data_IF_160601154697
#
_entry.id   IF_160601154697
#
_cell.length_a   1.000
_cell.length_b   1.000
_cell.length_c   1.000
_cell.angle_alpha   90.00
_cell.angle_beta   90.00
_cell.angle_gamma   90.00
#
_symmetry.space_group_name_H-M   'P 1'
#
loop_
_entity.id
_entity.type
_entity.pdbx_description
1 polymer ?
#
# COMPACT_ATOMS: atom_id res chain seq x y z
N UNK A 1 0.92 12.21 20.53
CA UNK A 1 -0.34 13.01 20.78
C UNK A 1 -0.62 11.77 19.12
N UNK A 2 -1.28 10.60 19.33
CA UNK A 2 -1.39 9.46 17.92
C UNK A 2 -2.78 9.45 17.30
N UNK A 3 -2.94 9.88 15.82
CA UNK A 3 -3.63 10.25 15.09
C UNK A 3 -4.56 8.90 15.23
N UNK A 4 -6.05 8.65 15.58
CA UNK A 4 -7.08 7.66 15.78
C UNK A 4 -7.14 6.79 14.57
N UNK A 5 -7.12 6.95 13.45
CA UNK A 5 -7.25 6.51 12.01
C UNK A 5 -6.27 5.82 11.17
N UNK A 6 -5.05 5.63 11.97
CA UNK A 6 -4.35 3.95 11.54
C UNK A 6 -3.99 3.41 12.77
N UNK A 7 -4.54 2.44 13.07
CA UNK A 7 -4.24 1.57 13.93
C UNK A 7 -2.76 1.06 14.20
N UNK A 8 -1.97 1.76 13.67
CA UNK A 8 -0.03 1.92 13.75
C UNK A 8 0.28 2.98 15.25
N UNK A 9 0.97 2.25 16.27
CA UNK A 9 1.37 3.17 16.90
C UNK A 9 2.73 4.05 15.91
N UNK A 10 2.48 4.96 16.07
CA UNK A 10 3.97 6.19 15.11
C UNK A 10 4.62 5.58 15.90
N UNK A 11 6.18 5.57 16.34
CA UNK A 11 7.30 5.55 17.16
C UNK A 11 7.38 7.22 16.99
N UNK A 12 7.51 8.22 17.71
CA UNK A 12 8.20 9.68 17.61
C UNK A 12 9.28 9.64 18.09
N UNK A 13 10.54 9.82 17.92
CA UNK A 13 12.16 10.34 18.83
C UNK A 13 11.26 11.48 19.86
N UNK A 14 11.92 10.65 20.84
CA UNK A 14 11.92 11.78 21.84
C UNK A 14 13.14 12.69 21.75
N UNK A 15 12.73 14.22 22.49
CA UNK A 15 13.87 14.67 22.14
C UNK A 15 15.60 14.93 22.47
N UNK A 16 15.91 14.01 22.93
CA UNK A 16 17.33 12.98 23.42
C UNK A 16 17.80 12.11 21.96
N UNK A 17 16.84 11.27 21.61
CA UNK A 17 16.65 10.77 20.42
C UNK A 17 17.14 11.37 18.67
N UNK A 18 16.02 12.80 18.74
CA UNK A 18 16.05 13.63 17.95
C UNK A 18 17.54 14.61 18.16
N UNK A 19 18.18 14.85 18.97
CA UNK A 19 19.32 15.42 18.85
C UNK A 19 20.49 14.70 18.93
N UNK A 20 20.16 13.33 18.83
CA UNK A 20 21.54 11.84 18.76
C UNK A 20 21.46 12.12 16.59
N UNK A 21 19.91 11.82 16.40
CA UNK A 21 20.25 11.65 14.67
C UNK A 21 20.65 13.21 14.48
N UNK A 22 20.19 14.35 14.81
CA UNK A 22 20.98 15.54 14.45
C UNK A 22 22.45 15.90 14.04
N UNK A 23 22.61 15.04 15.22
CA UNK A 23 24.33 15.18 15.41
C UNK A 23 24.92 14.01 14.31
N UNK A 24 24.52 12.95 14.27
CA UNK A 24 24.63 12.06 12.87
C UNK A 24 24.49 12.53 11.59
N UNK A 25 23.54 13.70 11.68
CA UNK A 25 22.88 14.47 9.92
C UNK A 25 24.67 14.96 10.17
N UNK A 26 24.51 15.79 11.11
CA UNK A 26 25.63 16.80 10.97
C UNK A 26 27.38 16.19 10.55
N UNK A 27 27.55 14.84 11.56
CA UNK A 27 28.77 14.64 10.90
C UNK A 27 29.29 13.72 10.05
N UNK A 28 27.69 13.69 9.34
CA UNK A 28 28.33 12.66 8.12
C UNK A 28 28.76 13.65 6.63
N UNK A 29 30.05 13.74 6.32
CA UNK A 29 30.14 14.49 5.27
C UNK A 29 29.60 14.15 3.75
N UNK A 30 28.89 13.13 3.57
CA UNK A 30 27.48 12.59 2.91
C UNK A 30 26.37 13.33 2.85
N UNK A 31 25.90 13.39 3.76
CA UNK A 31 24.14 14.12 4.36
C UNK A 31 24.45 15.30 3.35
N UNK A 32 23.32 15.53 2.70
CA UNK A 32 22.73 16.84 1.87
C UNK A 32 21.21 16.66 2.91
N UNK A 33 21.42 18.18 3.29
CA UNK A 33 19.83 18.68 3.24
C UNK A 33 19.31 19.08 2.06
N UNK A 34 17.76 18.95 2.92
CA UNK A 34 16.57 19.40 2.25
C UNK A 34 16.13 20.78 2.12
N UNK A 35 16.96 21.50 2.09
CA UNK A 35 16.93 23.00 2.17
C UNK A 35 15.60 23.77 1.05
N UNK A 36 15.55 24.76 1.16
CA UNK A 36 14.54 26.10 0.47
C UNK A 36 15.65 26.08 -1.06
N UNK A 37 16.85 26.45 -1.00
CA UNK A 37 17.61 26.35 -1.98
C UNK A 37 17.48 25.02 -2.68
N UNK A 38 17.88 23.93 -2.02
CA UNK A 38 17.55 22.60 -2.54
C UNK A 38 16.50 22.56 -3.59
N UNK A 39 15.11 22.90 -2.78
CA UNK A 39 13.79 22.80 -3.63
C UNK A 39 13.66 24.17 -5.15
N UNK A 40 14.50 25.20 -4.46
CA UNK A 40 14.28 26.22 -5.95
C UNK A 40 14.98 25.76 -7.05
N UNK A 41 16.13 24.59 -7.07
CA UNK A 41 16.63 23.95 -7.77
C UNK A 41 16.10 22.59 -8.50
N UNK A 42 15.25 22.07 -7.66
CA UNK A 42 14.69 20.81 -7.63
C UNK A 42 13.59 21.23 -8.88
N UNK A 43 13.37 20.06 -9.72
CA UNK A 43 12.67 20.24 -11.02
C UNK A 43 11.95 18.80 -11.28
N UNK A 44 10.35 19.33 -11.84
CA UNK A 44 9.31 18.78 -11.44
C UNK A 44 9.44 17.35 -12.28
N UNK A 45 8.46 16.26 -11.83
CA UNK A 45 8.89 15.04 -11.96
C UNK A 45 9.07 15.22 -13.70
N UNK A 46 7.94 15.54 -14.18
CA UNK A 46 7.41 15.89 -15.68
C UNK A 46 8.83 16.43 -17.04
N UNK A 47 9.86 17.34 -16.17
CA UNK A 47 11.20 17.50 -16.48
C UNK A 47 12.14 15.99 -16.71
N UNK A 48 11.44 14.41 -16.47
CA UNK A 48 12.18 13.52 -16.19
C UNK A 48 11.55 12.37 -17.19
N UNK A 49 10.99 12.56 -18.53
CA UNK A 49 10.30 11.53 -18.88
C UNK A 49 10.57 9.63 -18.78
N UNK A 50 11.94 9.57 -18.78
CA UNK A 50 12.15 8.41 -18.68
C UNK A 50 11.86 7.66 -17.34
N UNK A 51 11.36 8.37 -16.58
CA UNK A 51 10.80 8.20 -14.86
C UNK A 51 9.40 7.67 -14.63
N UNK A 52 8.70 7.97 -16.17
CA UNK A 52 7.09 8.54 -15.98
C UNK A 52 6.94 6.60 -15.88
N UNK A 53 7.48 5.74 -16.20
CA UNK A 53 7.06 4.34 -15.92
C UNK A 53 6.97 3.85 -14.65
N UNK A 54 8.14 4.24 -13.34
CA UNK A 54 8.39 3.95 -12.46
C UNK A 54 7.07 4.47 -11.43
N UNK A 55 6.48 6.17 -11.37
CA UNK A 55 5.70 6.57 -10.87
C UNK A 55 4.03 6.17 -11.14
N UNK A 56 3.79 5.68 -11.98
CA UNK A 56 2.22 5.13 -12.24
C UNK A 56 2.13 4.07 -11.64
N UNK A 57 3.11 3.33 -10.90
CA UNK A 57 2.35 2.43 -9.90
C UNK A 57 2.64 0.51 -10.94
N UNK A 58 1.47 -0.15 -9.94
CA UNK A 58 1.44 -1.34 -10.99
C UNK A 58 0.17 -1.13 -12.08
N UNK A 59 0.53 -1.29 -13.21
CA UNK A 59 -0.45 -0.78 -13.80
C UNK A 59 -2.06 -1.24 -13.96
N UNK A 60 -3.05 -0.93 -13.83
CA UNK A 60 -4.71 -0.96 -13.84
C UNK A 60 -4.70 -3.04 -14.20
N UNK A 61 -5.31 -3.20 -13.50
CA UNK A 61 -5.73 -4.99 -14.08
C UNK A 61 -6.62 -4.73 -15.56
N UNK A 62 -6.49 -5.38 -16.31
CA UNK A 62 -6.74 -5.80 -17.94
C UNK A 62 -8.47 -6.03 -17.62
N UNK A 63 -9.15 -5.36 -18.00
CA UNK A 63 -11.14 -5.62 -18.03
C UNK A 63 -11.34 -7.22 -17.64
N UNK A 64 -10.98 -7.70 -18.46
CA UNK A 64 -11.16 -9.42 -18.54
C UNK A 64 -10.42 -9.97 -17.23
N UNK A 65 -9.64 -9.37 -16.40
CA UNK A 65 -8.88 -9.99 -15.25
C UNK A 65 -9.43 -9.76 -14.48
N UNK A 66 -10.51 -8.46 -14.31
CA UNK A 66 -11.10 -7.13 -12.77
C UNK A 66 -12.27 -8.44 -12.53
N UNK A 67 -11.64 -8.76 -10.86
CA UNK A 67 -13.40 -9.40 -10.41
C UNK A 67 -14.84 -8.19 -10.42
N UNK A 68 -15.75 -8.52 -10.73
CA UNK A 68 -17.14 -7.52 -10.51
C UNK A 68 -17.47 -8.08 -8.97
N UNK A 69 -17.98 -6.86 -8.44
CA UNK A 69 -18.70 -6.91 -6.91
C UNK A 69 -19.79 -7.02 -7.17
N UNK A 70 -20.65 -7.98 -6.85
CA UNK A 70 -22.11 -8.62 -6.55
C UNK A 70 -22.81 -8.81 -4.86
N UNK A 71 -23.89 -8.33 -4.75
CA UNK A 71 -24.40 -8.91 -3.40
C UNK A 71 -24.68 -10.13 -3.67
N UNK A 72 -24.67 -10.85 -2.96
CA UNK A 72 -25.13 -12.11 -2.84
C UNK A 72 -25.41 -12.83 -1.85
N UNK A 73 -26.96 -13.27 -1.72
CA UNK A 73 -27.45 -13.81 -0.43
C UNK A 73 -26.64 -15.53 -0.37
N UNK A 74 -26.01 -16.02 0.42
CA UNK A 74 -26.02 -17.39 0.80
C UNK A 74 -26.52 -17.87 1.71
N UNK A 75 -26.88 -19.04 2.00
CA UNK A 75 -27.93 -19.83 2.83
C UNK A 75 -26.31 -19.91 4.14
N UNK A 76 -27.01 -19.80 5.16
CA UNK A 76 -25.78 -19.74 6.65
C UNK A 76 -24.78 -20.84 6.90
N UNK A 77 -25.15 -21.95 6.03
CA UNK A 77 -24.50 -23.17 6.32
C UNK A 77 -23.85 -23.46 5.17
N UNK A 78 -23.98 -22.69 3.87
CA UNK A 78 -23.09 -22.70 2.92
C UNK A 78 -21.92 -21.50 3.19
N UNK A 79 -22.33 -20.68 3.56
CA UNK A 79 -21.52 -19.25 4.04
C UNK A 79 -20.51 -19.76 5.51
N UNK A 80 -21.10 -20.51 6.75
CA UNK A 80 -19.82 -21.44 7.54
C UNK A 80 -18.92 -22.49 7.00
N UNK A 81 -19.86 -23.01 5.97
CA UNK A 81 -18.49 -24.18 5.41
C UNK A 81 -17.47 -23.10 4.46
N UNK A 82 -17.77 -22.19 3.44
CA UNK A 82 -17.12 -21.61 2.87
C UNK A 82 -15.62 -21.02 3.68
N UNK A 83 -16.14 -20.13 5.08
CA UNK A 83 -15.16 -19.80 6.05
C UNK A 83 -14.90 -20.54 6.87
N UNK A 84 -14.73 -22.00 7.04
CA UNK A 84 -14.53 -22.78 7.89
C UNK A 84 -13.04 -22.59 7.90
N UNK A 85 -12.26 -22.53 6.81
CA UNK A 85 -10.40 -22.69 6.64
C UNK A 85 -10.11 -20.96 6.73
N UNK A 86 -10.70 -20.10 6.88
CA UNK A 86 -10.56 -18.75 7.48
C UNK A 86 -9.88 -17.88 6.09
N UNK A 87 -8.94 -17.69 6.06
CA UNK A 87 -8.19 -16.57 5.34
C UNK A 87 -8.85 -16.64 3.65
N UNK A 88 -9.09 -16.41 2.47
CA UNK A 88 -9.12 -16.80 1.34
C UNK A 88 -10.58 -17.57 0.98
N UNK A 89 -11.22 -17.86 1.99
CA UNK A 89 -12.66 -18.42 1.74
C UNK A 89 -12.88 -17.96 0.21
N UNK A 90 -13.34 -16.18 -0.14
CA UNK A 90 -13.83 -15.77 -1.26
C UNK A 90 -13.36 -16.26 -2.17
N UNK A 91 -12.07 -16.86 -2.24
CA UNK A 91 -11.05 -17.36 -3.75
C UNK A 91 -11.79 -18.55 -3.82
N UNK A 92 -11.76 -19.41 -3.09
CA UNK A 92 -12.44 -21.14 -2.97
C UNK A 92 -13.52 -20.39 -3.71
N UNK A 93 -14.47 -19.74 -3.00
CA UNK A 93 -15.94 -19.73 -3.14
C UNK A 93 -16.07 -19.62 -4.88
N UNK A 94 -15.29 -18.61 -5.38
CA UNK A 94 -14.77 -18.09 -7.03
C UNK A 94 -14.10 -19.30 -7.80
N UNK A 95 -13.71 -19.89 -7.04
CA UNK A 95 -12.75 -20.90 -8.03
C UNK A 95 -14.21 -22.27 -7.87
N UNK A 96 -15.00 -22.66 -7.24
CA UNK A 96 -16.07 -23.35 -7.06
C UNK A 96 -16.90 -23.16 -7.71
N UNK A 97 -17.47 -22.02 -7.98
CA UNK A 97 -18.52 -21.30 -9.04
C UNK A 97 -17.97 -21.06 -10.38
N UNK A 98 -16.70 -21.54 -10.65
CA UNK A 98 -16.09 -21.17 -11.80
C UNK A 98 -16.37 -23.11 -12.44
N UNK A 99 -15.90 -24.43 -11.28
CA UNK A 99 -16.02 -25.21 -11.66
C UNK A 99 -17.38 -25.45 -11.95
N UNK A 100 -18.48 -25.46 -11.41
CA UNK A 100 -19.39 -25.14 -11.27
C UNK A 100 -20.16 -25.03 -12.69
N UNK A 101 -19.66 -23.49 -13.20
CA UNK A 101 -20.09 -23.35 -14.31
C UNK A 101 -19.30 -23.63 -15.90
N UNK A 102 -18.68 -24.65 -15.42
CA UNK A 102 -16.97 -25.34 -16.74
C UNK A 102 -16.66 -23.92 -17.20
N UNK A 103 -16.01 -23.46 -16.07
CA UNK A 103 -14.99 -21.95 -16.08
C UNK A 103 -13.81 -22.30 -15.96
#
# INVERSE_FOLDING_TARGET
MTDPRSGKAVHLPSPEEDAEINRGIAEDPDTMELDDDFFARAKPLSAFPELERIIRGRPPLPEAAKKQRVTLYLDPDVLARLKADGKGWQTRANAALRRALGL
#
